data_IF_737536807274
#
_entry.id   IF_737536807274
#
_cell.length_a   1.000
_cell.length_b   1.000
_cell.length_c   1.000
_cell.angle_alpha   90.00
_cell.angle_beta   90.00
_cell.angle_gamma   90.00
#
_symmetry.space_group_name_H-M   'P 1'
#
loop_
_entity.id
_entity.type
_entity.pdbx_description
1 polymer ?
#
# COMPACT_ATOMS: atom_id res chain seq x y z
N UNK A 1 40.13 17.51 29.28
CA UNK A 1 38.66 18.29 28.38
C UNK A 1 38.89 17.84 26.81
N UNK A 2 38.36 16.63 26.73
CA UNK A 2 37.00 16.88 26.48
C UNK A 2 36.42 17.08 25.12
N UNK A 3 36.63 15.66 24.36
CA UNK A 3 36.55 15.60 22.77
C UNK A 3 35.73 14.31 23.04
N UNK A 4 34.45 14.08 24.42
CA UNK A 4 33.01 13.48 24.09
C UNK A 4 32.05 13.65 22.90
N UNK A 5 31.94 13.43 21.89
CA UNK A 5 31.13 13.84 20.62
C UNK A 5 29.95 12.66 21.26
N UNK A 6 28.91 13.48 20.47
CA UNK A 6 27.70 12.81 20.70
C UNK A 6 27.07 11.38 20.23
N UNK A 7 27.83 10.48 20.74
CA UNK A 7 27.05 8.78 20.28
C UNK A 7 25.54 9.35 20.98
N UNK A 8 24.97 9.67 20.40
CA UNK A 8 23.34 9.59 20.37
C UNK A 8 22.48 8.09 19.81
N UNK A 9 22.54 7.01 20.59
CA UNK A 9 22.17 6.08 20.11
C UNK A 9 20.61 6.02 19.25
N UNK A 10 20.96 5.96 17.96
CA UNK A 10 19.36 5.84 17.40
C UNK A 10 18.35 4.49 17.27
N UNK A 11 17.21 4.41 17.87
CA UNK A 11 16.51 3.13 18.13
C UNK A 11 15.60 3.02 16.71
N UNK A 12 15.64 1.73 16.82
CA UNK A 12 15.18 1.58 15.40
C UNK A 12 13.82 2.02 15.60
N UNK A 13 12.93 2.26 16.03
CA UNK A 13 12.04 2.79 16.18
C UNK A 13 11.96 4.12 15.06
N UNK A 14 12.93 5.06 15.92
CA UNK A 14 13.01 6.36 15.07
C UNK A 14 13.65 6.13 13.94
N UNK A 15 14.60 5.27 13.69
CA UNK A 15 15.16 5.14 12.35
C UNK A 15 13.82 4.76 11.27
N UNK A 16 13.13 4.01 11.55
CA UNK A 16 11.77 3.07 11.01
C UNK A 16 10.86 4.53 10.67
N UNK A 17 10.37 4.98 11.78
CA UNK A 17 9.39 5.96 12.09
C UNK A 17 10.08 7.29 11.02
N UNK A 18 10.84 7.88 10.66
CA UNK A 18 11.80 9.05 9.93
C UNK A 18 11.56 8.43 8.67
N UNK A 19 11.99 6.71 8.37
CA UNK A 19 11.97 5.96 6.63
C UNK A 19 10.35 6.28 6.29
N UNK A 20 9.54 6.08 7.56
CA UNK A 20 8.08 5.77 7.30
C UNK A 20 7.55 7.42 6.30
N UNK A 21 8.24 8.57 7.27
CA UNK A 21 7.89 9.71 6.69
C UNK A 21 8.72 10.13 5.11
N UNK A 22 9.08 9.75 4.76
CA UNK A 22 9.98 9.91 3.59
C UNK A 22 9.21 9.08 2.38
N UNK A 23 8.82 7.73 2.87
CA UNK A 23 8.30 7.02 2.32
C UNK A 23 6.60 7.76 1.88
N UNK A 24 5.87 8.01 2.53
CA UNK A 24 4.73 9.28 2.50
C UNK A 24 4.93 10.32 2.04
N UNK A 25 6.15 10.74 1.99
CA UNK A 25 6.28 11.36 0.74
C UNK A 25 6.43 11.08 -0.60
N UNK A 26 7.47 9.91 -0.90
CA UNK A 26 7.42 9.69 -2.16
C UNK A 26 6.09 8.73 -2.72
N UNK A 27 4.96 8.67 -2.07
CA UNK A 27 3.76 8.08 -2.51
C UNK A 27 2.98 9.20 -2.89
N UNK A 28 3.35 10.40 -2.52
CA UNK A 28 2.00 11.74 -2.48
C UNK A 28 0.65 11.31 -1.20
N UNK A 29 1.50 10.73 -0.50
CA UNK A 29 0.20 10.52 0.90
C UNK A 29 0.69 11.97 1.84
N UNK A 30 -0.36 12.55 2.64
CA UNK A 30 -0.35 12.97 3.48
C UNK A 30 0.96 12.94 4.74
N UNK A 31 1.93 13.91 4.78
CA UNK A 31 2.89 13.92 5.73
C UNK A 31 2.19 13.31 7.34
N UNK A 32 3.05 11.79 7.54
CA UNK A 32 2.65 11.09 8.64
C UNK A 32 1.37 10.22 8.58
N UNK A 33 1.19 9.96 7.32
CA UNK A 33 -0.11 9.12 7.09
C UNK A 33 0.40 7.34 7.58
N UNK A 34 1.52 6.98 7.69
CA UNK A 34 1.76 6.03 8.21
C UNK A 34 2.10 5.92 9.42
N UNK A 35 2.41 7.16 10.22
CA UNK A 35 2.11 7.40 12.08
C UNK A 35 0.85 6.94 12.11
N UNK A 36 0.35 8.01 11.71
CA UNK A 36 -1.36 8.11 12.05
C UNK A 36 -1.88 6.74 12.08
N UNK A 37 -2.21 6.04 10.61
CA UNK A 37 -2.04 4.87 10.71
C UNK A 37 -1.37 3.73 11.26
N UNK A 38 -0.28 3.45 11.94
CA UNK A 38 0.56 2.94 13.21
C UNK A 38 -0.58 2.86 14.50
N UNK A 39 -0.80 4.20 15.08
CA UNK A 39 -1.18 4.75 16.15
C UNK A 39 -3.08 4.35 16.12
N UNK A 40 -3.52 4.43 14.73
CA UNK A 40 -4.61 3.65 15.39
C UNK A 40 -4.89 2.03 15.56
N UNK A 41 -4.05 1.52 14.26
CA UNK A 41 -3.60 0.07 14.91
C UNK A 41 -3.07 -0.03 15.38
N UNK A 42 -2.23 -0.10 16.30
CA UNK A 42 -1.63 -0.16 17.72
C UNK A 42 -2.95 -0.04 18.76
N UNK A 43 -3.51 0.68 18.68
CA UNK A 43 -5.03 0.83 19.65
C UNK A 43 -5.66 -0.13 19.65
N UNK A 44 -5.94 -0.54 18.26
CA UNK A 44 -6.89 -1.55 18.22
C UNK A 44 -6.08 -2.89 18.22
N UNK A 45 -5.01 -3.06 18.55
CA UNK A 45 -4.22 -4.21 18.56
C UNK A 45 -4.09 -4.54 20.00
N UNK A 46 -4.12 -2.85 21.12
CA UNK A 46 -4.14 -3.00 22.84
C UNK A 46 -5.47 -3.51 23.07
N UNK A 47 -6.56 -3.08 22.00
CA UNK A 47 -7.47 -3.29 22.88
C UNK A 47 -8.12 -4.60 22.55
N UNK A 48 -7.47 -5.44 21.98
CA UNK A 48 -7.88 -6.68 21.56
C UNK A 48 -6.95 -7.59 22.55
N UNK A 49 -5.95 -7.59 23.28
CA UNK A 49 -4.61 -7.70 23.95
C UNK A 49 -3.96 -8.44 23.27
N UNK A 50 -3.65 -8.08 22.18
CA UNK A 50 -2.60 -8.56 21.40
C UNK A 50 -1.30 -8.80 22.14
N UNK A 51 -0.70 -10.01 22.07
CA UNK A 51 0.76 -10.26 22.97
C UNK A 51 1.65 -9.07 22.29
N UNK A 52 2.97 -9.15 23.62
CA UNK A 52 3.33 -8.20 23.34
C UNK A 52 4.37 -8.43 21.91
N UNK A 53 5.14 -9.24 21.66
CA UNK A 53 5.66 -9.61 20.38
C UNK A 53 4.83 -9.50 19.55
N UNK A 54 3.70 -9.94 18.83
CA UNK A 54 2.67 -9.25 17.65
C UNK A 54 2.12 -7.98 17.94
N UNK A 55 2.23 -6.96 19.16
CA UNK A 55 1.71 -5.63 18.89
C UNK A 55 3.38 -4.56 18.11
N UNK A 56 4.78 -5.59 18.26
CA UNK A 56 5.98 -5.29 18.18
C UNK A 56 6.01 -5.21 16.39
N UNK A 57 5.83 -6.59 15.93
CA UNK A 57 5.41 -7.20 14.96
C UNK A 57 4.38 -6.00 14.02
N UNK A 58 3.07 -5.75 14.48
CA UNK A 58 2.67 -4.91 14.33
C UNK A 58 2.74 -3.25 14.05
N UNK A 59 3.44 -3.20 15.01
CA UNK A 59 4.11 -1.36 14.81
C UNK A 59 4.71 -1.48 13.61
N UNK A 60 6.06 -2.42 13.21
CA UNK A 60 6.69 -2.09 12.09
C UNK A 60 5.96 -2.50 10.56
N UNK A 61 5.11 -3.56 11.12
CA UNK A 61 4.05 -3.85 9.63
C UNK A 61 3.20 -2.31 9.07
N UNK A 62 3.18 -1.62 10.61
CA UNK A 62 1.91 0.07 10.05
C UNK A 62 2.39 0.75 9.35
N UNK A 63 3.75 0.95 10.20
CA UNK A 63 5.11 2.21 9.40
C UNK A 63 5.43 1.74 8.09
N UNK A 64 5.78 0.28 7.54
CA UNK A 64 6.08 -0.25 6.46
C UNK A 64 5.30 -0.91 5.55
N UNK A 65 3.97 -0.60 5.83
CA UNK A 65 2.91 -1.01 4.87
C UNK A 65 3.10 -0.67 3.68
N UNK A 66 3.78 0.58 3.13
CA UNK A 66 3.51 1.13 2.18
C UNK A 66 5.06 0.99 1.57
N UNK A 67 6.74 0.30 2.02
CA UNK A 67 7.30 0.26 1.54
C UNK A 67 7.49 -0.49 -0.12
N UNK A 68 6.52 -1.29 -0.30
CA UNK A 68 6.28 -1.63 -1.24
C UNK A 68 5.35 -0.68 -2.88
N UNK A 69 5.04 0.44 -2.65
CA UNK A 69 4.26 1.40 -3.37
C UNK A 69 5.46 1.97 -4.64
N UNK A 70 6.84 2.53 -3.83
CA UNK A 70 7.77 2.62 -4.69
C UNK A 70 8.29 2.28 -5.60
N UNK A 71 8.69 0.89 -5.36
CA UNK A 71 8.89 -0.12 -6.22
C UNK A 71 8.26 -0.42 -7.80
N UNK A 72 6.93 -0.55 -7.42
CA UNK A 72 5.84 -0.41 -8.74
C UNK A 72 5.81 0.51 -9.63
N UNK A 73 5.86 1.93 -8.88
CA UNK A 73 5.96 2.86 -10.10
C UNK A 73 6.63 2.83 -11.57
N UNK A 74 7.54 2.14 -11.87
CA UNK A 74 8.27 1.37 -12.74
C UNK A 74 7.39 1.09 -13.95
N UNK A 75 6.82 0.18 -13.02
CA UNK A 75 5.84 -1.08 -13.91
C UNK A 75 4.37 -0.22 -14.24
N UNK A 76 4.31 0.59 -13.48
CA UNK A 76 3.00 1.07 -13.52
C UNK A 76 2.83 2.23 -15.02
N UNK A 77 4.18 2.77 -15.10
CA UNK A 77 4.53 3.88 -16.13
C UNK A 77 4.47 2.98 -17.20
N UNK A 78 5.27 1.69 -17.11
CA UNK A 78 5.69 1.27 -18.63
C UNK A 78 4.20 0.60 -19.31
N UNK A 79 3.29 0.26 -18.08
CA UNK A 79 1.73 -0.54 -18.75
C UNK A 79 1.29 0.41 -19.01
N UNK A 80 0.55 1.57 -18.39
CA UNK A 80 -0.22 2.71 -18.36
C UNK A 80 0.03 3.69 -19.72
N UNK A 81 1.76 3.67 -20.21
CA UNK A 81 1.96 4.87 -20.57
C UNK A 81 1.77 6.45 -20.55
N UNK A 82 1.52 6.54 -19.39
CA UNK A 82 0.73 7.89 -18.74
C UNK A 82 1.33 8.31 -17.50
N UNK A 83 1.50 9.79 -17.28
CA UNK A 83 2.23 10.40 -15.96
C UNK A 83 1.89 10.04 -14.75
N UNK A 84 3.18 9.58 -13.96
CA UNK A 84 3.14 8.75 -12.91
C UNK A 84 2.16 9.11 -11.89
N UNK A 85 1.70 10.33 -11.96
CA UNK A 85 0.95 11.01 -10.00
C UNK A 85 -0.30 10.44 -10.76
N UNK A 86 -1.42 10.81 -12.12
CA UNK A 86 -2.69 10.65 -12.25
C UNK A 86 -2.89 9.00 -12.11
N UNK A 87 -1.95 8.32 -12.82
CA UNK A 87 -2.18 6.98 -12.69
C UNK A 87 -2.14 6.45 -11.13
N UNK A 88 -1.38 6.64 -10.51
CA UNK A 88 -1.45 6.30 -8.93
C UNK A 88 -2.51 6.89 -8.16
N UNK A 89 -3.32 7.73 -8.60
CA UNK A 89 -4.24 8.23 -7.86
C UNK A 89 -6.00 7.16 -8.20
N UNK A 90 -5.67 7.56 -9.31
CA UNK A 90 -6.36 6.53 -9.79
C UNK A 90 -6.82 4.84 -9.64
N UNK A 91 -5.65 4.68 -9.31
CA UNK A 91 -5.65 3.48 -9.03
C UNK A 91 -6.00 2.76 -7.55
N UNK A 92 -6.24 4.30 -6.46
CA UNK A 92 -6.41 3.71 -5.42
C UNK A 92 -7.60 4.42 -5.21
N UNK A 93 -8.49 5.56 -6.02
CA UNK A 93 -10.16 5.58 -6.22
C UNK A 93 -10.90 4.68 -6.88
N UNK A 94 -10.22 4.19 -7.50
CA UNK A 94 -11.46 3.56 -9.07
C UNK A 94 -11.62 2.13 -8.45
N UNK A 95 -12.39 1.40 -8.30
CA UNK A 95 -12.92 0.50 -7.88
C UNK A 95 -12.83 -0.50 -9.18
N UNK A 96 -11.46 -1.00 -10.21
CA UNK A 96 -11.56 -1.86 -11.60
C UNK A 96 -12.49 -2.68 -11.19
N UNK A 97 -12.84 -3.61 -9.79
CA UNK A 97 -14.03 -4.34 -10.16
C UNK A 97 -15.54 -3.82 -10.90
N UNK A 98 -15.85 -2.61 -11.31
CA UNK A 98 -16.82 -2.13 -12.12
C UNK A 98 -16.26 -1.46 -13.04
N UNK A 99 -16.84 -2.41 -14.18
CA UNK A 99 -16.69 -1.52 -15.22
C UNK A 99 -16.93 -0.20 -15.78
N UNK A 100 -17.96 0.04 -15.13
CA UNK A 100 -18.17 1.64 -15.21
C UNK A 100 -17.27 2.53 -14.83
N UNK A 101 -17.14 2.14 -13.57
CA UNK A 101 -16.13 3.58 -12.90
C UNK A 101 -14.49 3.65 -14.05
N UNK A 102 -14.52 2.36 -14.48
CA UNK A 102 -12.64 2.10 -15.16
C UNK A 102 -13.37 3.07 -16.53
N UNK A 103 -14.75 2.60 -17.17
CA UNK A 103 -14.62 3.47 -18.38
C UNK A 103 -14.70 5.43 -17.98
N UNK A 104 -15.02 5.52 -17.29
CA UNK A 104 -15.21 7.09 -16.73
C UNK A 104 -14.11 7.80 -16.49
N UNK A 105 -13.20 7.15 -15.97
CA UNK A 105 -11.72 7.39 -15.79
C UNK A 105 -11.00 7.03 -17.12
N UNK A 106 -10.98 6.31 -17.60
CA UNK A 106 -10.66 6.35 -18.93
C UNK A 106 -10.55 6.86 -20.01
N UNK A 107 -12.27 7.76 -19.37
CA UNK A 107 -12.52 8.82 -20.72
C UNK A 107 -11.90 10.07 -20.41
N UNK A 108 -12.18 10.04 -18.66
CA UNK A 108 -11.29 11.10 -18.16
C UNK A 108 -9.62 11.63 -18.83
N UNK A 109 -8.60 10.77 -19.02
CA UNK A 109 -7.85 10.71 -18.88
C UNK A 109 -7.38 10.48 -20.52
N UNK A 110 -8.60 10.74 -21.91
CA UNK A 110 -7.93 10.78 -22.59
C UNK A 110 -7.82 12.14 -23.60
N UNK A 111 -6.22 12.62 -23.33
CA UNK A 111 -5.40 13.76 -23.80
C UNK A 111 -6.32 14.78 -24.56
N UNK A 112 -6.60 16.16 -24.12
CA UNK A 112 -7.67 16.90 -25.19
C UNK A 112 -6.59 16.57 -26.29
N UNK A 113 -7.14 15.92 -27.42
CA UNK A 113 -7.02 15.87 -29.02
C UNK A 113 -6.08 14.91 -29.57
N UNK A 114 -6.63 13.53 -29.14
CA UNK A 114 -6.09 12.12 -29.33
C UNK A 114 -7.18 11.87 -29.91
N UNK A 115 -7.14 11.44 -31.49
CA UNK A 115 -7.93 10.64 -32.52
C UNK A 115 -8.45 9.90 -31.36
N UNK A 116 -10.07 9.66 -32.00
CA UNK A 116 -10.85 8.88 -31.38
C UNK A 116 -10.39 7.47 -31.62
N UNK A 117 -9.45 7.18 -32.59
CA UNK A 117 -9.13 5.73 -32.71
C UNK A 117 -7.80 5.20 -31.39
N UNK A 118 -7.35 6.29 -31.35
CA UNK A 118 -6.10 5.92 -30.26
C UNK A 118 -6.74 5.76 -28.78
N UNK A 119 -7.82 6.48 -28.79
CA UNK A 119 -8.93 6.43 -27.43
C UNK A 119 -9.34 4.54 -27.02
N UNK A 120 -9.72 4.21 -27.94
CA UNK A 120 -10.73 2.87 -29.04
C UNK A 120 -9.54 1.71 -28.56
N UNK A 121 -8.33 2.29 -28.99
CA UNK A 121 -7.14 1.04 -28.58
C UNK A 121 -6.84 1.23 -27.38
N UNK A 122 -6.72 2.70 -26.81
CA UNK A 122 -6.33 2.30 -25.48
C UNK A 122 -7.61 2.27 -24.53
N UNK A 123 -8.73 1.88 -24.57
CA UNK A 123 -10.00 1.59 -24.00
C UNK A 123 -9.97 -0.13 -24.12
N UNK A 124 -9.49 -0.89 -25.24
CA UNK A 124 -9.30 -1.64 -25.70
C UNK A 124 -8.21 -2.36 -25.11
N UNK A 125 -6.99 -1.91 -24.97
CA UNK A 125 -5.73 -2.15 -24.52
C UNK A 125 -6.24 -2.63 -22.80
N UNK A 126 -6.82 -1.76 -22.22
CA UNK A 126 -7.17 -1.93 -20.71
C UNK A 126 -7.95 -3.00 -20.57
N UNK A 127 -9.23 -2.72 -21.04
CA UNK A 127 -10.04 -3.89 -21.04
C UNK A 127 -9.60 -5.48 -21.56
N UNK A 128 -8.84 -5.63 -22.86
CA UNK A 128 -8.24 -6.75 -22.94
C UNK A 128 -7.02 -7.44 -22.27
N UNK A 129 -6.44 -6.44 -21.32
CA UNK A 129 -5.28 -6.81 -20.39
C UNK A 129 -6.39 -6.43 -18.73
N UNK A 130 -7.16 -5.96 -18.36
CA UNK A 130 -7.99 -6.53 -17.46
C UNK A 130 -8.15 -6.39 -15.90
N UNK A 131 -8.90 -6.78 -15.30
CA UNK A 131 -9.10 -7.36 -14.04
C UNK A 131 -7.63 -8.12 -13.40
N UNK A 132 -6.90 -8.88 -14.28
CA UNK A 132 -5.77 -9.54 -14.09
C UNK A 132 -4.57 -8.68 -13.68
N UNK A 133 -4.75 -7.77 -14.57
CA UNK A 133 -3.21 -7.06 -14.65
C UNK A 133 -3.25 -6.15 -13.28
N UNK A 134 -4.61 -5.62 -13.22
CA UNK A 134 -4.87 -4.84 -11.84
C UNK A 134 -4.45 -5.66 -10.53
N UNK A 135 -4.65 -6.46 -10.31
CA UNK A 135 -4.55 -7.87 -9.62
C UNK A 135 -3.06 -8.03 -9.44
N UNK A 136 -2.65 -8.37 -10.30
CA UNK A 136 -1.13 -8.28 -10.57
C UNK A 136 -0.45 -7.22 -10.10
N UNK A 137 -0.52 -6.22 -10.46
CA UNK A 137 0.24 -4.51 -9.97
C UNK A 137 -0.08 -4.84 -8.44
N UNK A 138 -1.09 -5.09 -7.67
CA UNK A 138 -1.70 -5.09 -6.23
C UNK A 138 -0.47 -6.66 -5.71
N UNK A 139 -0.96 -7.43 -6.30
CA UNK A 139 0.44 -8.43 -5.90
C UNK A 139 1.72 -7.95 -5.64
N UNK A 140 2.27 -7.74 -6.53
CA UNK A 140 3.49 -6.98 -6.88
C UNK A 140 3.73 -6.07 -5.51
N UNK A 141 3.32 -5.17 -5.81
CA UNK A 141 3.09 -4.27 -4.08
C UNK A 141 3.18 -4.82 -3.38
N UNK A 142 2.69 -5.89 -2.56
CA UNK A 142 2.03 -6.35 -1.72
C UNK A 142 3.40 -7.40 -1.41
N UNK A 143 3.93 -8.26 -2.33
CA UNK A 143 4.67 -8.85 -2.03
C UNK A 143 6.06 -8.27 -1.75
N UNK A 144 6.58 -7.38 -2.79
CA UNK A 144 7.80 -6.42 -2.59
C UNK A 144 7.16 -5.78 -1.25
N UNK A 145 6.82 -5.57 -0.77
CA UNK A 145 6.26 -4.85 1.04
C UNK A 145 7.17 -5.57 1.73
N UNK A 146 6.09 -6.94 1.40
CA UNK A 146 6.85 -8.03 2.27
C UNK A 146 8.12 -8.39 2.62
N UNK A 147 8.80 -8.65 1.19
CA UNK A 147 10.20 -8.65 1.05
C UNK A 147 10.90 -7.05 1.61
N UNK A 148 10.54 -6.55 1.55
CA UNK A 148 11.61 -5.39 1.91
C UNK A 148 11.32 -5.11 3.55
N UNK A 149 10.22 -5.37 4.21
CA UNK A 149 10.18 -6.14 5.71
C UNK A 149 10.88 -6.96 6.24
N UNK A 150 11.02 -7.94 5.75
CA UNK A 150 12.06 -9.34 5.57
C UNK A 150 13.16 -8.88 5.49
N UNK A 151 13.57 -7.81 4.53
CA UNK A 151 14.84 -7.47 4.60
C UNK A 151 15.41 -6.33 5.45
N UNK A 152 14.72 -5.81 6.33
CA UNK A 152 14.64 -5.30 7.13
C UNK A 152 14.84 -5.99 8.67
N UNK A 153 14.79 -6.75 8.79
CA UNK A 153 15.33 -8.61 9.93
C UNK A 153 13.80 -8.93 10.42
N UNK A 154 12.57 -8.20 9.81
CA UNK A 154 11.12 -8.97 10.28
C UNK A 154 10.87 -10.25 9.58
N UNK A 155 10.93 -11.17 10.15
CA UNK A 155 10.98 -12.43 8.90
C UNK A 155 9.69 -13.29 9.61
N UNK A 156 8.57 -12.93 10.56
CA UNK A 156 7.79 -13.23 11.45
C UNK A 156 6.38 -13.34 10.72
N UNK A 157 5.44 -11.87 11.38
CA UNK A 157 4.35 -11.63 11.26
C UNK A 157 3.81 -10.44 10.11
N UNK A 158 5.01 -9.51 10.54
CA UNK A 158 4.60 -8.34 10.16
C UNK A 158 4.40 -8.38 8.41
N UNK A 159 5.63 -9.72 7.97
CA UNK A 159 5.28 -9.50 6.32
C UNK A 159 4.57 -10.34 5.77
N UNK A 160 3.94 -10.95 6.83
CA UNK A 160 2.59 -11.45 6.63
C UNK A 160 1.11 -10.47 6.36
N UNK A 161 1.41 -10.21 7.72
CA UNK A 161 0.22 -8.93 7.76
C UNK A 161 0.64 -7.53 6.00
N UNK A 162 1.75 -7.05 6.11
CA UNK A 162 2.07 -6.55 4.48
C UNK A 162 1.44 -7.10 3.47
N UNK A 163 1.81 -8.17 3.63
CA UNK A 163 1.39 -8.96 1.90
C UNK A 163 -0.48 -9.23 1.67
N UNK A 164 -0.97 -9.24 3.19
CA UNK A 164 -2.65 -9.19 3.44
C UNK A 164 -3.37 -8.01 3.52
N UNK A 165 -2.71 -6.52 3.46
CA UNK A 165 -2.98 -5.20 3.87
C UNK A 165 -4.32 -5.46 2.75
N UNK A 166 -4.47 -5.63 1.85
CA UNK A 166 -5.37 -5.08 0.79
C UNK A 166 -6.48 -6.66 1.13
N UNK A 167 -6.42 -7.68 1.75
CA UNK A 167 -7.29 -8.66 1.90
C UNK A 167 -8.80 -8.22 2.33
N UNK A 168 -9.70 -8.19 1.64
CA UNK A 168 -10.86 -7.85 2.15
C UNK A 168 -11.70 -8.71 3.02
N UNK A 169 -12.58 -8.68 4.14
CA UNK A 169 -13.30 -9.54 5.21
C UNK A 169 -14.29 -10.53 4.11
N UNK A 170 -14.75 -10.24 3.15
CA UNK A 170 -15.94 -10.81 2.09
C UNK A 170 -15.39 -11.03 0.98
N UNK A 171 -14.00 -11.06 0.90
CA UNK A 171 -13.49 -11.98 0.17
C UNK A 171 -13.01 -10.99 -1.52
N UNK A 172 -13.52 -9.82 -1.57
CA UNK A 172 -13.07 -8.92 -2.64
C UNK A 172 -11.77 -8.54 -2.83
N UNK A 173 -11.42 -8.66 -1.86
CA UNK A 173 -9.63 -8.26 -1.63
C UNK A 173 -8.72 -9.09 -2.86
N UNK A 174 -7.53 -8.63 -2.31
CA UNK A 174 -6.37 -9.10 -3.54
C UNK A 174 -5.04 -8.43 -2.27
N UNK A 175 -3.98 -9.63 -2.90
CA UNK A 175 -4.04 -10.57 -4.15
C UNK A 175 -4.76 -11.85 -4.35
N UNK A 176 -4.91 -12.68 -2.87
CA UNK A 176 -5.80 -14.07 -2.97
C UNK A 176 -7.19 -13.94 -2.96
N UNK A 177 -7.87 -12.86 -2.59
CA UNK A 177 -9.10 -12.87 -2.42
C UNK A 177 -9.46 -13.93 -0.89
N UNK A 178 -8.76 -13.60 0.22
CA UNK A 178 -9.09 -14.42 1.70
C UNK A 178 -9.93 -13.92 2.27
N UNK A 179 -10.90 -14.89 2.74
CA UNK A 179 -12.11 -14.32 3.24
C UNK A 179 -11.84 -14.51 5.10
N UNK A 180 -12.80 -13.61 5.67
CA UNK A 180 -12.81 -13.50 6.79
C UNK A 180 -11.48 -14.33 7.54
N UNK A 181 -11.39 -14.80 8.63
CA UNK A 181 -10.32 -15.15 9.61
C UNK A 181 -9.51 -15.88 8.52
N UNK A 182 -9.31 -16.66 7.51
CA UNK A 182 -8.31 -16.76 6.44
C UNK A 182 -7.40 -15.60 6.23
N UNK A 183 -7.61 -14.30 6.47
CA UNK A 183 -7.15 -13.21 7.12
C UNK A 183 -6.11 -12.92 8.21
N UNK A 184 -4.64 -12.75 8.13
CA UNK A 184 -3.91 -12.82 9.70
C UNK A 184 -4.62 -11.70 10.56
N UNK A 185 -5.10 -11.94 11.41
CA UNK A 185 -5.32 -10.95 12.43
C UNK A 185 -4.97 -9.37 11.87
N UNK A 186 -3.39 -9.11 12.17
CA UNK A 186 -2.62 -8.50 11.66
C UNK A 186 -2.80 -7.70 10.54
N UNK A 187 -3.42 -8.23 9.66
CA UNK A 187 -3.45 -7.96 8.01
C UNK A 187 -4.72 -6.96 8.43
N UNK A 188 -5.97 -7.45 8.91
CA UNK A 188 -6.75 -7.16 9.11
C UNK A 188 -7.22 -5.70 10.17
N UNK A 189 -5.94 -5.49 10.91
CA UNK A 189 -5.86 -4.07 11.54
C UNK A 189 -5.66 -3.48 10.78
N UNK A 190 -4.76 -3.80 10.20
CA UNK A 190 -3.66 -2.80 9.15
C UNK A 190 -4.48 -2.22 8.40
N UNK A 191 -5.09 -3.05 7.36
CA UNK A 191 -6.47 -2.83 6.66
C UNK A 191 -7.99 -1.79 6.92
N UNK A 192 -7.33 -1.96 8.63
CA UNK A 192 -8.80 -1.05 8.83
C UNK A 192 -8.34 -0.14 9.01
N UNK A 193 -6.72 0.10 10.04
CA UNK A 193 -6.25 1.14 10.11
C UNK A 193 -5.34 2.30 9.16
N UNK A 194 -5.66 1.20 7.99
CA UNK A 194 -4.90 2.43 6.58
C UNK A 194 -6.31 3.04 6.29
N UNK A 195 -7.98 2.48 6.57
CA UNK A 195 -9.12 2.58 5.99
C UNK A 195 -9.50 4.05 6.79
N UNK A 196 -9.40 3.59 7.93
CA UNK A 196 -9.60 4.79 8.96
C UNK A 196 -9.04 5.90 8.87
N UNK A 197 -7.78 6.07 8.71
CA UNK A 197 -7.13 6.81 8.43
C UNK A 197 -6.85 8.00 7.79
N UNK A 198 -7.47 7.33 6.50
CA UNK A 198 -7.91 8.22 4.93
C UNK A 198 -9.14 9.36 5.46
N UNK A 199 -10.21 9.03 5.96
CA UNK A 199 -11.32 9.32 6.30
C UNK A 199 -11.52 10.41 7.31
N UNK A 200 -10.19 10.56 8.42
CA UNK A 200 -10.22 11.62 9.50
C UNK A 200 -9.03 12.01 9.48
#
# INVERSE_FOLDING_TARGET
MEDNEFQENISTAELVASLSRALDLTEGEPMGHAIRACWIGMSVGQALGLPQKERGELYYALLLKDAGCTANAQQVSNWFGTDDRTAKYALKTVNWSNLWQATRYAVGQARPGAPWRQRMQQIVSIGKRGPKAARELVAMRCTRGADIVRQLGWVDVAPQAVLNLDEHWDGSGQPKGLRGHAIPILGRILGLAQTVEIFW
#
